data_IF_207541613017
#
_entry.id   IF_207541613017
#
_cell.length_a   1.000
_cell.length_b   1.000
_cell.length_c   1.000
_cell.angle_alpha   90.00
_cell.angle_beta   90.00
_cell.angle_gamma   90.00
#
_symmetry.space_group_name_H-M   'P 1'
#
loop_
_entity.id
_entity.type
_entity.pdbx_description
1 polymer ?
#
# COMPACT_ATOMS: atom_id res chain seq x y z
N UNK A 1 27.00 -3.10 18.37
CA UNK A 1 26.22 -3.57 16.79
C UNK A 1 25.56 -2.04 15.79
N UNK A 2 26.52 -2.41 14.89
CA UNK A 2 26.16 -1.57 13.85
C UNK A 2 24.60 -2.20 13.32
N UNK A 3 23.33 -1.02 13.64
CA UNK A 3 22.27 -1.09 13.36
C UNK A 3 22.31 -0.93 12.49
N UNK A 4 22.14 -1.66 10.62
CA UNK A 4 21.48 -1.33 9.56
C UNK A 4 20.73 0.37 9.93
N UNK A 5 20.33 0.49 9.15
CA UNK A 5 19.32 1.78 8.66
C UNK A 5 18.02 0.83 8.00
N UNK A 6 16.97 0.66 8.64
CA UNK A 6 16.16 -0.31 7.81
C UNK A 6 15.95 0.71 6.51
N UNK A 7 15.92 -0.09 5.08
CA UNK A 7 15.93 0.94 3.92
C UNK A 7 14.58 0.67 4.07
N UNK A 8 13.50 2.12 3.98
CA UNK A 8 12.17 2.09 3.40
C UNK A 8 12.26 2.46 1.99
N UNK A 9 11.21 2.31 1.17
CA UNK A 9 10.91 2.68 0.24
C UNK A 9 9.44 3.86 0.52
N UNK A 10 9.94 4.85 -0.19
CA UNK A 10 9.06 5.86 0.06
C UNK A 10 7.79 6.30 -1.62
N UNK A 11 6.70 6.02 -1.95
CA UNK A 11 6.27 6.10 -3.10
C UNK A 11 5.26 7.67 -3.38
N UNK A 12 5.41 8.37 -4.34
CA UNK A 12 4.68 9.13 -4.30
C UNK A 12 4.17 9.23 -6.23
N UNK A 13 2.63 8.53 -5.95
CA UNK A 13 2.20 7.57 -7.18
C UNK A 13 1.58 9.11 -8.16
N UNK A 14 0.88 8.53 -9.08
CA UNK A 14 0.30 9.64 -9.62
C UNK A 14 -0.58 10.55 -8.65
N UNK A 15 -0.74 12.20 -8.84
CA UNK A 15 -1.31 12.56 -7.51
C UNK A 15 -1.61 13.95 -8.41
N UNK A 16 -2.13 14.08 -9.36
CA UNK A 16 -2.33 15.36 -10.05
C UNK A 16 -3.28 16.50 -8.93
N UNK A 17 -3.90 15.95 -7.93
CA UNK A 17 -5.18 16.86 -7.51
C UNK A 17 -4.76 16.69 -5.33
N UNK A 18 -3.58 16.43 -5.01
CA UNK A 18 -3.98 16.05 -3.74
C UNK A 18 -2.74 16.75 -3.05
N UNK A 19 -2.93 18.12 -1.94
CA UNK A 19 -1.89 18.65 -1.42
C UNK A 19 -1.09 17.64 -0.55
N UNK A 20 0.08 17.81 -0.33
CA UNK A 20 1.21 17.31 0.15
C UNK A 20 1.06 17.40 1.53
N UNK A 21 0.33 18.10 1.85
CA UNK A 21 0.67 19.18 3.49
C UNK A 21 0.04 17.99 4.83
N UNK A 22 -1.40 17.50 4.43
CA UNK A 22 -1.85 16.84 5.28
C UNK A 22 -1.77 15.47 5.38
N UNK A 23 -0.99 14.30 4.66
CA UNK A 23 -0.92 13.31 4.62
C UNK A 23 0.64 12.78 4.64
N UNK A 24 1.58 13.62 4.73
CA UNK A 24 3.34 12.99 4.75
C UNK A 24 3.48 13.62 6.15
N UNK A 25 2.86 14.69 6.53
CA UNK A 25 3.40 15.35 7.78
C UNK A 25 3.47 14.42 9.07
N UNK A 26 2.53 13.42 9.21
CA UNK A 26 2.88 12.37 10.01
C UNK A 26 4.01 11.40 10.44
N UNK A 27 4.32 11.04 9.39
CA UNK A 27 5.06 9.73 8.92
C UNK A 27 6.71 9.99 8.62
N UNK A 28 6.57 10.82 7.64
CA UNK A 28 8.18 11.61 7.62
C UNK A 28 8.68 12.03 8.97
N UNK A 29 8.78 12.07 9.28
CA UNK A 29 9.31 12.77 11.19
C UNK A 29 9.88 11.44 11.84
N UNK A 30 9.49 10.54 11.90
CA UNK A 30 10.36 8.88 12.66
C UNK A 30 10.91 8.05 12.06
N UNK A 31 11.21 8.01 10.61
CA UNK A 31 11.89 7.00 9.84
C UNK A 31 13.44 7.61 9.28
N UNK A 32 14.83 8.08 9.40
CA UNK A 32 15.44 8.14 9.12
C UNK A 32 15.63 7.58 8.14
N UNK A 33 15.98 7.52 6.51
CA UNK A 33 16.69 6.68 5.94
C UNK A 33 15.81 5.69 4.69
N UNK A 34 14.49 6.38 4.00
CA UNK A 34 14.36 6.10 3.11
C UNK A 34 14.31 6.66 1.85
N UNK A 35 14.41 5.81 0.73
CA UNK A 35 14.49 6.38 -0.57
C UNK A 35 13.11 6.80 -0.70
N UNK A 36 12.79 7.94 -1.56
CA UNK A 36 11.86 8.78 -1.76
C UNK A 36 11.50 8.76 -3.72
N UNK A 37 10.39 8.30 -3.73
CA UNK A 37 10.56 8.02 -5.63
C UNK A 37 9.17 8.43 -5.75
N UNK A 38 9.44 9.37 -6.78
CA UNK A 38 8.42 10.18 -7.27
C UNK A 38 8.08 9.89 -8.63
N UNK A 39 7.09 9.39 -8.72
CA UNK A 39 6.32 9.01 -10.03
C UNK A 39 6.93 8.20 -10.81
N UNK A 40 7.67 6.86 -9.86
CA UNK A 40 8.44 5.73 -10.98
C UNK A 40 7.92 5.14 -11.95
N UNK A 41 8.73 4.43 -12.36
CA UNK A 41 8.11 3.31 -13.61
C UNK A 41 8.35 1.79 -12.39
N UNK A 42 7.42 1.29 -12.69
CA UNK A 42 7.17 -0.09 -12.28
C UNK A 42 8.23 -0.66 -12.38
N UNK A 43 9.21 -0.86 -13.05
CA UNK A 43 10.45 -1.58 -12.89
C UNK A 43 11.33 -0.83 -11.84
N UNK A 44 11.96 0.29 -11.58
CA UNK A 44 12.33 1.09 -10.54
C UNK A 44 11.58 0.85 -9.07
N UNK A 45 10.52 0.91 -8.87
CA UNK A 45 10.01 0.60 -8.33
C UNK A 45 10.02 -1.39 -7.70
N UNK A 46 9.90 -1.85 -8.74
CA UNK A 46 10.43 -3.58 -8.44
C UNK A 46 11.44 -3.65 -8.06
N UNK A 47 12.57 -2.69 -8.57
CA UNK A 47 14.20 -2.86 -8.02
C UNK A 47 14.22 -2.50 -6.54
N UNK A 48 13.37 -1.58 -5.98
CA UNK A 48 13.42 -1.03 -5.04
C UNK A 48 12.92 -1.59 -3.62
N UNK A 49 11.71 -1.93 -4.25
CA UNK A 49 10.95 -2.85 -3.40
C UNK A 49 12.13 -4.39 -2.93
N UNK A 50 12.68 -5.01 -3.88
CA UNK A 50 13.33 -6.09 -3.72
C UNK A 50 14.48 -6.31 -2.70
N UNK A 51 14.83 -4.99 -2.61
CA UNK A 51 15.79 -4.41 -1.45
C UNK A 51 15.47 -3.86 -0.49
N UNK A 52 14.12 -3.22 -0.24
CA UNK A 52 13.62 -2.56 0.86
C UNK A 52 13.36 -3.35 1.88
N UNK A 53 13.12 -2.79 3.36
CA UNK A 53 12.96 -3.33 4.37
C UNK A 53 11.28 -3.00 4.83
N UNK A 54 11.03 -1.97 4.02
CA UNK A 54 9.54 -1.40 4.29
C UNK A 54 9.15 -0.54 3.53
N UNK A 55 7.76 -0.49 2.92
CA UNK A 55 7.09 0.12 1.98
C UNK A 55 6.08 0.85 2.33
N UNK A 56 6.06 2.27 1.97
CA UNK A 56 4.81 3.20 1.89
C UNK A 56 4.56 3.46 0.31
N UNK A 57 2.96 3.56 0.11
CA UNK A 57 2.81 4.52 -1.20
C UNK A 57 1.27 5.28 -1.04
N UNK A 58 1.19 6.54 -1.38
CA UNK A 58 0.19 7.77 -1.57
C UNK A 58 0.47 7.46 -2.83
N UNK A 59 -1.07 7.39 -3.66
CA UNK A 59 -1.64 8.23 -4.63
C UNK A 59 -2.45 7.27 -5.38
N UNK A 60 -3.10 7.32 -5.93
CA UNK A 60 -4.61 6.96 -6.98
C UNK A 60 -4.45 5.24 -7.21
N UNK A 61 -5.25 4.38 -6.57
CA UNK A 61 -5.85 3.18 -6.93
C UNK A 61 -6.57 2.92 -7.54
N UNK A 62 -7.04 1.48 -8.10
CA UNK A 62 -7.95 1.15 -8.71
C UNK A 62 -9.02 -0.24 -8.27
N UNK A 63 -9.84 -0.16 -8.78
CA UNK A 63 -10.88 -1.93 -8.50
C UNK A 63 -10.04 -2.87 -8.60
N UNK A 64 -8.65 -2.61 -9.81
CA UNK A 64 -8.06 -3.98 -9.99
C UNK A 64 -6.89 -4.19 -8.93
N UNK A 65 -7.08 -3.27 -8.25
CA UNK A 65 -5.53 -3.68 -6.67
C UNK A 65 -4.39 -2.95 -7.26
N UNK A 66 -4.26 -2.17 -8.67
CA UNK A 66 -3.38 -1.15 -9.12
C UNK A 66 -3.40 -0.16 -8.54
N UNK A 67 -1.78 0.20 -8.41
CA UNK A 67 -1.54 1.35 -7.88
C UNK A 67 -0.82 2.07 -9.17
N UNK A 68 -1.44 3.63 -9.45
CA UNK A 68 -1.09 4.81 -10.32
C UNK A 68 0.26 5.35 -9.85
N UNK A 69 1.17 5.15 -11.01
CA UNK A 69 2.81 5.61 -10.45
C UNK A 69 3.01 6.79 -11.25
N UNK A 70 2.28 6.70 -12.65
CA UNK A 70 2.45 7.52 -13.21
C UNK A 70 0.75 8.10 -14.06
N UNK A 71 0.57 9.24 -14.75
CA UNK A 71 -1.17 8.85 -15.19
C UNK A 71 -1.08 8.12 -16.75
N UNK A 72 0.40 7.59 -16.83
CA UNK A 72 0.09 6.26 -17.95
C UNK A 72 0.62 4.60 -17.57
N UNK A 73 1.25 4.82 -16.34
CA UNK A 73 1.72 3.30 -15.84
C UNK A 73 1.27 3.30 -14.58
N UNK A 74 0.95 2.38 -14.25
CA UNK A 74 0.44 1.40 -12.53
C UNK A 74 1.26 -0.04 -12.68
N UNK A 75 1.54 0.01 -11.16
CA UNK A 75 2.25 -1.56 -10.43
C UNK A 75 0.92 -2.23 -10.34
N UNK A 76 0.67 -3.22 -10.94
CA UNK A 76 -0.52 -3.92 -11.15
C UNK A 76 0.12 -5.24 -9.73
N UNK A 77 -0.46 -6.48 -9.87
CA UNK A 77 -0.73 -7.24 -8.86
C UNK A 77 0.50 -8.56 -9.40
N UNK A 78 0.65 -8.50 -10.79
CA UNK A 78 1.60 -9.13 -11.16
C UNK A 78 2.60 -9.01 -10.92
N UNK A 79 3.15 -7.10 -11.01
CA UNK A 79 4.59 -7.01 -10.76
C UNK A 79 5.10 -7.14 -9.15
N UNK A 80 3.94 -7.18 -8.47
CA UNK A 80 3.74 -7.62 -6.89
C UNK A 80 4.15 -9.00 -6.73
N UNK A 81 3.66 -9.92 -7.49
CA UNK A 81 4.04 -10.94 -7.86
C UNK A 81 5.63 -11.55 -8.10
N UNK A 82 5.79 -10.77 -8.83
CA UNK A 82 7.75 -10.73 -9.65
C UNK A 82 8.49 -10.04 -8.55
N UNK A 83 8.26 -9.22 -7.23
CA UNK A 83 9.15 -8.96 -6.80
C UNK A 83 9.45 -10.06 -5.30
N UNK A 84 7.90 -10.62 -5.00
CA UNK A 84 7.82 -11.69 -4.11
C UNK A 84 8.89 -13.23 -4.60
N UNK A 85 8.88 -13.22 -5.97
CA UNK A 85 9.49 -13.97 -6.59
C UNK A 85 10.75 -13.76 -6.88
N UNK A 86 11.19 -12.28 -6.53
CA UNK A 86 12.76 -12.03 -6.63
C UNK A 86 13.31 -12.26 -5.39
N UNK A 87 12.86 -11.69 -4.47
CA UNK A 87 12.77 -11.55 -3.09
C UNK A 87 13.33 -13.09 -2.30
N UNK A 88 12.15 -14.26 -3.07
CA UNK A 88 12.54 -15.22 -2.27
C UNK A 88 13.28 -16.00 -3.14
N UNK A 89 14.17 -15.54 -3.93
CA UNK A 89 14.95 -16.36 -4.80
C UNK A 89 16.67 -15.70 -4.53
N UNK A 90 16.17 -14.52 -3.65
CA UNK A 90 17.19 -13.75 -2.93
C UNK A 90 17.67 -14.02 -1.09
N UNK A 91 16.82 -14.82 -1.00
CA UNK A 91 16.62 -15.21 0.80
C UNK A 91 16.32 -13.83 1.81
N UNK A 92 15.67 -13.14 0.55
CA UNK A 92 15.51 -11.60 1.15
C UNK A 92 14.25 -11.88 2.13
N UNK A 93 14.30 -11.50 4.03
CA UNK A 93 12.78 -11.63 4.14
C UNK A 93 11.85 -10.53 4.10
N UNK A 94 10.79 -10.87 4.25
CA UNK A 94 9.83 -10.29 3.97
C UNK A 94 9.64 -8.49 4.82
N UNK A 95 9.33 -7.51 4.06
CA UNK A 95 9.11 -6.55 4.38
C UNK A 95 8.97 -6.27 5.93
N UNK A 96 8.46 -5.32 6.70
CA UNK A 96 8.26 -5.36 8.23
C UNK A 96 6.87 -5.06 7.90
N UNK A 97 6.64 -3.77 7.20
CA UNK A 97 5.50 -2.95 6.80
C UNK A 97 5.00 -2.90 5.42
N UNK A 98 3.81 -2.47 4.89
CA UNK A 98 3.37 -2.80 3.66
C UNK A 98 2.01 -0.95 4.15
N UNK A 99 2.71 -0.09 3.58
CA UNK A 99 1.32 0.95 4.08
C UNK A 99 1.05 1.39 2.51
N UNK A 100 -0.36 1.39 2.23
CA UNK A 100 -0.42 1.17 0.42
C UNK A 100 -2.15 2.46 0.75
N UNK A 101 -1.46 3.41 0.62
CA UNK A 101 -2.88 4.71 0.86
C UNK A 101 -2.94 4.97 -0.55
N UNK A 102 -4.20 4.04 -1.37
CA UNK A 102 -4.49 4.51 -2.46
C UNK A 102 -5.95 3.61 -2.33
N UNK A 103 -6.89 4.10 -3.14
CA UNK A 103 -8.28 4.01 -3.05
C UNK A 103 -8.64 1.95 -3.78
N UNK A 104 -9.07 1.93 -2.69
CA UNK A 104 -9.29 -0.39 -3.05
C UNK A 104 -8.28 -0.84 -2.95
N UNK A 105 -7.30 -0.38 -2.64
CA UNK A 105 -5.80 -1.10 -2.27
C UNK A 105 -5.87 -2.34 -1.25
N UNK A 106 -7.26 -2.48 -0.03
CA UNK A 106 -7.62 -3.52 0.37
C UNK A 106 -8.79 -3.77 0.44
N UNK A 107 -9.56 -3.83 -1.25
CA UNK A 107 -10.97 -3.81 -1.58
C UNK A 107 -11.09 -5.85 -1.33
N UNK A 108 -10.11 -6.24 -1.87
CA UNK A 108 -10.03 -7.84 -2.33
C UNK A 108 -9.24 -8.19 -1.16
N UNK A 109 -9.70 -9.66 -1.19
CA UNK A 109 -8.90 -10.73 0.16
C UNK A 109 -7.69 -11.61 -0.88
N UNK A 110 -7.75 -11.15 -1.85
CA UNK A 110 -6.60 -11.88 -2.77
C UNK A 110 -6.07 -10.32 -2.62
N UNK A 111 -5.87 -9.18 -2.77
CA UNK A 111 -4.93 -8.14 -2.41
C UNK A 111 -4.40 -8.09 -1.52
N UNK A 112 -4.92 -8.14 -0.72
CA UNK A 112 -4.37 -8.26 0.88
C UNK A 112 -3.53 -9.72 1.25
N UNK A 113 -4.03 -10.86 0.60
CA UNK A 113 -2.92 -11.81 0.80
C UNK A 113 -1.76 -11.78 0.17
N UNK A 114 -1.68 -10.77 -1.20
CA UNK A 114 -0.17 -10.57 -1.67
C UNK A 114 0.56 -10.01 -1.13
N UNK A 115 -0.24 -8.61 -0.31
CA UNK A 115 0.67 -7.82 -0.16
C UNK A 115 0.98 -8.74 1.16
N UNK A 116 0.37 -9.58 2.07
CA UNK A 116 1.34 -10.47 3.26
C UNK A 116 2.40 -11.27 2.63
N UNK A 117 1.82 -11.58 1.44
CA UNK A 117 2.56 -12.64 1.19
C UNK A 117 4.16 -12.04 0.86
N UNK A 118 4.00 -10.83 0.77
CA UNK A 118 4.89 -9.79 0.71
C UNK A 118 6.06 -8.88 1.99
N UNK A 119 4.51 -8.96 3.05
CA UNK A 119 5.26 -7.62 4.30
C UNK A 119 4.32 -8.58 5.40
N UNK A 120 5.04 -8.42 6.57
CA UNK A 120 4.44 -8.82 8.00
C UNK A 120 3.32 -8.13 8.66
N UNK A 121 2.72 -7.14 7.99
CA UNK A 121 1.75 -6.19 8.45
C UNK A 121 1.27 -5.41 6.91
N UNK A 122 0.10 -5.43 6.86
CA UNK A 122 -0.68 -4.41 5.72
C UNK A 122 -1.70 -3.20 6.20
N UNK A 123 -1.13 -2.21 5.82
CA UNK A 123 -2.09 -1.18 6.09
C UNK A 123 -2.44 -0.67 4.76
N UNK A 124 -4.00 -0.25 4.83
CA UNK A 124 -4.54 -0.43 3.45
C UNK A 124 -6.08 -0.19 3.20
N UNK A 125 -6.73 0.86 2.34
CA UNK A 125 -8.30 1.02 2.26
C UNK A 125 -8.99 0.19 1.50
N UNK A 126 -10.23 -0.35 2.30
CA UNK A 126 -10.90 -1.26 1.35
C UNK A 126 -11.93 -0.72 0.44
N UNK A 127 -11.98 0.48 0.71
CA UNK A 127 -12.57 1.25 -0.57
C UNK A 127 -11.77 2.76 -0.70
N UNK A 128 -12.66 3.55 -1.60
CA UNK A 128 -12.15 5.54 -1.42
C UNK A 128 -11.68 5.86 -0.19
N UNK A 129 -10.32 6.20 -0.50
CA UNK A 129 -9.42 7.08 0.57
C UNK A 129 -9.76 8.22 0.82
N UNK A 130 -10.44 9.34 -0.15
CA UNK A 130 -11.68 10.28 -0.10
C UNK A 130 -12.97 10.41 -0.56
N UNK A 131 -13.97 10.61 0.41
CA UNK A 131 -15.30 10.63 -0.59
C UNK A 131 -15.36 12.06 -0.46
N UNK A 132 -16.04 12.46 -1.88
CA UNK A 132 -16.68 13.76 -1.82
C UNK A 132 -17.51 14.23 -0.57
N UNK A 133 -18.58 13.43 -0.18
CA UNK A 133 -19.21 13.26 1.00
C UNK A 133 -18.72 13.35 2.41
N UNK A 134 -18.28 14.55 3.48
CA UNK A 134 -18.08 14.95 4.51
C UNK A 134 -18.98 13.99 5.81
N UNK A 135 -18.70 13.19 6.78
CA UNK A 135 -17.25 12.97 7.03
C UNK A 135 -16.54 11.70 6.45
N UNK A 136 -16.74 11.29 5.53
CA UNK A 136 -16.43 9.94 5.25
C UNK A 136 -15.16 9.88 4.82
N UNK A 137 -14.42 10.05 5.49
CA UNK A 137 -13.05 8.89 5.33
C UNK A 137 -13.11 7.46 5.71
N UNK A 138 -12.59 6.91 4.70
CA UNK A 138 -12.85 5.50 5.50
C UNK A 138 -11.75 5.19 6.20
N UNK A 139 -12.13 4.26 7.19
CA UNK A 139 -10.87 3.81 8.02
C UNK A 139 -9.93 2.84 7.43
N UNK A 140 -8.18 3.48 7.48
CA UNK A 140 -7.53 2.57 6.93
C UNK A 140 -7.07 1.19 8.18
N UNK A 141 -7.17 0.21 7.42
CA UNK A 141 -7.57 -1.46 7.96
C UNK A 141 -6.25 -2.02 8.18
N UNK A 142 -6.28 -2.45 8.98
CA UNK A 142 -4.84 -3.26 9.80
C UNK A 142 -4.84 -5.20 9.21
N UNK A 143 -3.56 -5.27 8.38
CA UNK A 143 -4.20 -7.23 8.38
C UNK A 143 -2.54 -7.43 8.63
N UNK A 144 -2.49 -8.60 9.63
CA UNK A 144 -1.15 -9.66 9.95
C UNK A 144 -1.39 -10.99 9.36
N UNK A 145 -2.31 -11.19 8.94
CA UNK A 145 -3.02 -12.96 8.24
C UNK A 145 -3.72 -12.99 7.88
N UNK A 146 -3.77 -14.22 6.59
CA UNK A 146 -4.23 -13.77 5.39
C UNK A 146 -5.53 -14.01 5.74
N UNK A 147 -6.44 -13.60 4.73
CA UNK A 147 -8.00 -13.29 5.28
C UNK A 147 -9.03 -14.08 3.64
N UNK A 148 -9.89 -14.61 3.72
CA UNK A 148 -10.93 -15.03 3.15
C UNK A 148 -11.92 -14.73 2.28
N UNK A 149 -11.90 -13.38 3.28
CA UNK A 149 -13.63 -12.19 2.56
C UNK A 149 -13.06 -11.31 1.60
N UNK A 150 -13.76 -10.63 1.06
CA UNK A 150 -13.41 -9.23 0.16
C UNK A 150 -13.82 -8.11 1.24
N UNK A 151 -13.28 -7.21 1.87
CA UNK A 151 -13.06 -6.29 2.24
C UNK A 151 -14.45 -5.00 2.04
N UNK A 152 -13.75 -4.84 0.47
CA UNK A 152 -14.59 -3.50 -0.21
C UNK A 152 -16.22 -4.17 -0.45
N UNK A 153 -16.42 -5.27 -0.24
CA UNK A 153 -17.94 -5.89 -0.19
C UNK A 153 -18.88 -6.08 0.77
N UNK A 154 -18.01 -5.84 1.92
CA UNK A 154 -18.64 -5.51 3.24
C UNK A 154 -18.82 -3.83 3.79
N UNK A 155 -18.39 -2.86 2.96
CA UNK A 155 -18.37 -1.49 2.90
C UNK A 155 -19.67 -0.96 2.66
N UNK A 156 -20.30 -1.49 1.20
CA UNK A 156 -21.97 -1.24 1.57
C UNK A 156 -23.03 -1.69 2.30
N UNK A 157 -22.87 -2.69 3.09
CA UNK A 157 -23.94 -3.56 3.84
C UNK A 157 -23.54 -3.43 5.29
N UNK A 158 -22.53 -2.86 6.20
CA UNK A 158 -22.07 -2.37 7.23
C UNK A 158 -23.09 -1.43 7.72
N UNK A 159 -23.61 -0.56 7.06
CA UNK A 159 -25.01 0.33 7.39
C UNK A 159 -26.02 -0.15 8.07
N UNK A 160 -26.06 -1.60 8.23
CA UNK A 160 -27.31 -2.27 8.89
C UNK A 160 -26.65 -3.68 9.43
N UNK A 161 -26.00 -3.07 10.63
CA UNK A 161 -26.07 -4.28 12.22
C UNK A 161 -25.54 -3.25 13.09
N UNK A 162 -25.81 -2.20 14.26
CA UNK A 162 -25.28 -2.45 15.32
C UNK A 162 -26.79 -1.52 15.78
N UNK A 163 -27.43 -2.26 16.21
CA UNK A 163 -28.58 -2.12 16.96
C UNK A 163 -29.33 -3.20 17.82
N UNK A 164 -28.74 -3.57 18.68
CA UNK A 164 -29.21 -4.46 19.84
C UNK A 164 -27.82 -5.12 20.96
#
# INVERSE_FOLDING_TARGET
MNGTLNKFVIVRGDEARVPFSDMAFGFCLGRRGGDLLVQPTAESLKEALVEADGFFFYGHGDKGGALHLTPTERFRQQDLEEVISRRAVLGKPRLEVAEVRACYSGSKGEYINRWLSLAEVVHCFPDVTASAVPPFIHPMHTYRKPIDYDPGRLGFWSRFSWSR
#
